data_IF_801874902989
#
_entry.id   IF_801874902989
#
_cell.length_a   1.000
_cell.length_b   1.000
_cell.length_c   1.000
_cell.angle_alpha   90.00
_cell.angle_beta   90.00
_cell.angle_gamma   90.00
#
_symmetry.space_group_name_H-M   'P 1'
#
loop_
_entity.id
_entity.type
_entity.pdbx_description
1 polymer ?
#
# COMPACT_ATOMS: atom_id res chain seq x y z
N UNK A 1 -2.64 -18.60 -20.47
CA UNK A 1 -2.11 -19.15 -19.06
C UNK A 1 -0.75 -17.96 -18.84
N UNK A 2 0.41 -18.14 -19.25
CA UNK A 2 1.52 -17.56 -18.97
C UNK A 2 1.27 -16.50 -18.65
N UNK A 3 0.28 -15.35 -19.79
CA UNK A 3 0.28 -13.78 -20.04
C UNK A 3 -0.48 -13.42 -18.24
N UNK A 4 -1.11 -14.25 -17.89
CA UNK A 4 -2.01 -13.91 -16.74
C UNK A 4 -0.91 -14.08 -15.21
N UNK A 5 -0.40 -15.47 -15.37
CA UNK A 5 0.72 -15.66 -14.23
C UNK A 5 1.69 -14.77 -14.33
N UNK A 6 2.05 -14.12 -15.42
CA UNK A 6 3.07 -13.02 -15.38
C UNK A 6 2.01 -11.28 -14.56
N UNK A 7 0.84 -11.15 -15.23
CA UNK A 7 0.15 -10.19 -14.33
C UNK A 7 0.09 -10.28 -12.67
N UNK A 8 -0.22 -11.25 -12.54
CA UNK A 8 -0.29 -11.56 -10.96
C UNK A 8 1.09 -11.43 -9.92
N UNK A 9 2.21 -11.75 -10.96
CA UNK A 9 3.41 -11.40 -10.40
C UNK A 9 3.73 -10.01 -10.37
N UNK A 10 3.36 -9.30 -11.48
CA UNK A 10 3.35 -7.69 -11.48
C UNK A 10 3.11 -7.10 -10.48
N UNK A 11 1.62 -7.49 -10.16
CA UNK A 11 0.44 -6.86 -8.97
C UNK A 11 0.99 -7.58 -7.58
N UNK A 12 1.62 -8.64 -7.66
CA UNK A 12 2.41 -8.66 -6.38
C UNK A 12 3.84 -7.95 -6.05
N UNK A 13 4.67 -7.45 -6.36
CA UNK A 13 5.54 -6.85 -7.33
C UNK A 13 5.29 -5.18 -6.46
N UNK A 14 4.26 -4.67 -7.67
CA UNK A 14 3.68 -3.20 -6.97
C UNK A 14 2.84 -3.39 -5.54
N UNK A 15 2.38 -4.56 -5.24
CA UNK A 15 1.92 -4.41 -4.07
C UNK A 15 3.34 -4.24 -2.85
N UNK A 16 4.21 -4.98 -2.45
CA UNK A 16 5.73 -4.96 -2.19
C UNK A 16 6.33 -3.74 -2.12
N UNK A 17 6.08 -3.56 -3.57
CA UNK A 17 6.66 -1.59 -3.67
C UNK A 17 5.96 -0.54 -2.81
N UNK A 18 4.98 -0.74 -2.78
CA UNK A 18 3.69 -0.46 -2.40
C UNK A 18 3.85 0.22 -0.43
N UNK A 19 3.93 -1.12 -0.57
CA UNK A 19 4.57 -1.35 1.12
C UNK A 19 5.95 -0.83 1.65
N UNK A 20 7.37 -1.22 0.63
CA UNK A 20 8.35 -0.41 1.16
C UNK A 20 8.37 1.24 0.82
N UNK A 21 7.48 1.68 -0.01
CA UNK A 21 7.14 2.68 0.14
C UNK A 21 6.51 3.75 1.47
N UNK A 22 5.44 2.77 1.40
CA UNK A 22 4.83 3.18 2.99
C UNK A 22 6.23 3.35 4.29
N UNK A 23 7.09 2.14 4.29
CA UNK A 23 7.77 2.04 5.78
C UNK A 23 8.86 3.55 5.19
N UNK A 24 9.20 3.43 3.97
CA UNK A 24 10.13 4.75 3.34
C UNK A 24 9.27 6.04 3.77
N UNK A 25 8.31 6.27 3.93
CA UNK A 25 7.39 7.22 3.74
C UNK A 25 7.52 7.75 6.17
N UNK A 26 6.95 6.40 6.63
CA UNK A 26 7.09 6.61 7.93
C UNK A 26 8.30 6.65 9.05
N UNK A 27 9.70 6.14 8.06
CA UNK A 27 10.66 6.89 8.48
C UNK A 27 10.64 8.27 8.34
N UNK A 28 10.54 8.97 7.12
CA UNK A 28 10.83 10.02 7.23
C UNK A 28 9.85 11.11 7.91
N UNK A 29 8.48 10.34 7.94
CA UNK A 29 8.03 10.83 8.91
C UNK A 29 8.26 11.13 10.48
N UNK A 30 9.11 9.99 10.94
CA UNK A 30 9.64 10.28 12.32
C UNK A 30 10.70 11.19 12.41
N UNK A 31 11.78 11.11 11.41
CA UNK A 31 13.08 12.39 11.47
C UNK A 31 12.35 13.25 10.99
N UNK A 32 11.14 13.93 10.54
CA UNK A 32 10.74 14.99 10.63
C UNK A 32 9.65 15.14 12.15
N UNK A 33 9.29 14.57 12.61
CA UNK A 33 9.09 14.62 14.17
C UNK A 33 10.04 15.13 15.12
N UNK A 34 11.11 14.59 14.96
CA UNK A 34 12.29 14.33 15.99
C UNK A 34 13.15 16.10 15.93
N UNK A 35 13.28 16.10 14.08
CA UNK A 35 13.62 17.59 14.13
C UNK A 35 12.56 18.89 14.74
N UNK A 36 11.03 18.81 14.36
CA UNK A 36 10.23 19.47 15.06
C UNK A 36 10.90 19.34 16.87
N UNK A 37 10.70 18.36 17.12
CA UNK A 37 11.08 17.90 18.81
C UNK A 37 12.35 19.14 19.02
N UNK A 38 13.28 19.10 18.55
CA UNK A 38 14.45 19.22 18.93
C UNK A 38 14.65 21.04 18.72
N UNK A 39 13.47 21.30 17.76
CA UNK A 39 13.18 23.05 17.83
C UNK A 39 12.07 23.32 18.68
N UNK A 40 11.44 22.47 19.11
CA UNK A 40 10.18 22.93 20.23
C UNK A 40 10.87 23.83 21.58
N UNK A 41 12.24 23.82 21.48
CA UNK A 41 12.66 24.66 22.83
C UNK A 41 12.81 26.28 22.47
N UNK A 42 12.73 26.48 21.06
CA UNK A 42 12.99 28.09 20.45
C UNK A 42 11.67 28.18 20.22
N UNK A 43 10.87 27.75 20.49
CA UNK A 43 9.60 28.46 19.75
C UNK A 43 8.93 28.44 21.80
N UNK A 44 8.98 30.24 21.93
CA UNK A 44 8.27 30.47 23.15
C UNK A 44 7.12 31.33 22.85
N UNK A 45 6.33 31.05 24.08
CA UNK A 45 4.70 31.66 24.16
C UNK A 45 4.15 31.15 22.87
N UNK A 46 3.36 32.54 21.74
CA UNK A 46 2.85 32.43 21.03
C UNK A 46 2.92 31.22 19.50
N UNK A 47 3.65 31.05 19.27
CA UNK A 47 4.77 30.83 18.49
C UNK A 47 4.38 28.87 18.55
N UNK A 48 4.67 28.97 20.06
CA UNK A 48 4.45 27.16 20.83
C UNK A 48 3.13 26.65 20.41
N UNK A 49 2.08 27.27 20.44
CA UNK A 49 0.42 27.09 20.22
C UNK A 49 0.37 27.03 18.15
N UNK A 50 1.22 27.96 17.60
CA UNK A 50 1.37 27.34 16.15
C UNK A 50 1.98 26.78 15.56
N UNK A 51 2.44 25.63 16.43
CA UNK A 51 3.70 24.81 16.34
C UNK A 51 3.01 23.65 16.82
N UNK A 52 2.84 23.40 17.57
CA UNK A 52 1.20 21.93 18.60
C UNK A 52 0.31 22.26 17.30
N UNK A 53 0.00 22.94 17.08
CA UNK A 53 -1.51 22.71 16.01
C UNK A 53 -0.35 22.41 14.60
N UNK A 54 0.11 22.88 14.07
CA UNK A 54 0.56 22.32 12.98
C UNK A 54 1.35 20.87 13.27
N UNK A 55 2.06 20.63 14.16
CA UNK A 55 2.15 18.88 14.79
C UNK A 55 0.78 17.88 14.74
N UNK A 56 -0.24 18.62 15.27
CA UNK A 56 -1.48 17.96 15.11
C UNK A 56 -1.75 17.54 13.56
N UNK A 57 -2.05 18.49 13.36
CA UNK A 57 -2.57 18.26 11.96
C UNK A 57 -1.49 17.75 11.10
N UNK A 58 0.00 17.51 10.88
CA UNK A 58 0.68 16.71 10.30
C UNK A 58 1.07 15.18 10.88
N UNK A 59 0.35 15.13 12.42
CA UNK A 59 -0.01 13.47 12.53
C UNK A 59 -0.98 13.01 11.80
N UNK A 60 -2.01 13.80 11.65
CA UNK A 60 -3.25 13.54 11.00
C UNK A 60 -3.22 12.73 9.25
N UNK A 61 -2.11 13.97 8.77
CA UNK A 61 -2.32 13.60 7.27
C UNK A 61 -1.36 12.78 7.56
N UNK A 62 -0.31 11.97 8.53
CA UNK A 62 0.56 10.71 8.20
C UNK A 62 -0.30 10.03 8.49
N UNK A 63 -1.50 9.82 9.10
CA UNK A 63 -2.27 8.47 9.86
C UNK A 63 -2.66 8.28 8.76
N UNK A 64 -3.44 9.84 7.79
CA UNK A 64 -4.42 9.33 6.45
C UNK A 64 -3.77 8.51 5.43
N UNK A 65 -2.31 9.27 5.51
CA UNK A 65 -1.30 9.35 4.13
C UNK A 65 -1.22 7.33 4.48
N UNK A 66 -0.76 6.57 5.73
CA UNK A 66 0.02 5.50 5.61
C UNK A 66 -1.53 4.51 5.79
N UNK A 67 -2.75 4.81 5.83
CA UNK A 67 -4.13 4.20 5.46
C UNK A 67 -4.20 4.25 4.49
N UNK A 68 -3.94 5.17 3.65
CA UNK A 68 -4.07 5.23 1.93
C UNK A 68 -3.07 4.19 1.14
N UNK A 69 -2.09 4.13 1.21
CA UNK A 69 -0.75 3.60 1.12
C UNK A 69 -1.32 1.49 1.51
N UNK A 70 -1.56 1.87 2.98
CA UNK A 70 -1.82 0.29 2.89
C UNK A 70 -3.02 0.07 2.23
N UNK A 71 -4.19 0.46 1.86
CA UNK A 71 -5.13 0.62 1.39
C UNK A 71 -4.99 -0.21 -0.42
N UNK A 72 -4.28 0.57 -0.80
CA UNK A 72 -3.32 0.22 -1.80
C UNK A 72 -2.97 -0.79 -2.26
N UNK A 73 -2.22 -1.03 -0.83
CA UNK A 73 -1.38 -2.42 -0.91
C UNK A 73 -2.48 -3.76 -1.10
N UNK A 74 -3.55 -3.80 0.00
CA UNK A 74 -4.65 -4.18 -0.37
C UNK A 74 -5.23 -4.50 -1.55
N UNK A 75 -5.66 -3.30 -1.84
CA UNK A 75 -6.48 -3.79 -3.48
C UNK A 75 -5.87 -4.28 -4.52
N UNK A 76 -4.61 -3.85 -4.59
CA UNK A 76 -3.41 -4.45 -5.72
C UNK A 76 -3.54 -6.08 -5.19
N UNK A 77 -3.23 -7.03 -4.04
CA UNK A 77 -2.92 -8.03 -3.29
C UNK A 77 -4.58 -8.91 -3.93
N UNK A 78 -5.73 -7.82 -3.38
CA UNK A 78 -7.05 -8.33 -3.49
C UNK A 78 -6.80 -9.14 -5.00
N UNK A 79 -7.15 -8.02 -6.19
CA UNK A 79 -6.92 -7.96 -7.38
C UNK A 79 -6.31 -8.90 -8.04
N UNK A 80 -4.84 -9.63 -7.40
CA UNK A 80 -3.63 -10.42 -8.13
C UNK A 80 -4.39 -11.53 -7.46
N UNK A 81 -5.08 -11.80 -6.44
CA UNK A 81 -5.68 -13.21 -6.14
C UNK A 81 -7.31 -13.37 -6.89
N UNK A 82 -7.57 -12.38 -7.00
CA UNK A 82 -8.87 -12.36 -8.22
C UNK A 82 -8.74 -12.80 -9.49
N UNK A 83 -7.40 -12.42 -10.48
CA UNK A 83 -6.71 -13.08 -11.39
C UNK A 83 -6.44 -14.57 -11.75
N UNK A 84 -6.00 -14.91 -10.37
CA UNK A 84 -5.58 -16.26 -10.05
C UNK A 84 -6.70 -16.88 -10.17
N UNK A 85 -7.15 -16.45 -9.18
CA UNK A 85 -8.60 -17.56 -9.08
C UNK A 85 -9.41 -17.63 -10.51
N UNK A 86 -9.92 -16.80 -11.52
CA UNK A 86 -10.31 -16.34 -12.43
C UNK A 86 -9.19 -17.29 -13.32
N UNK A 87 -8.18 -17.49 -13.79
CA UNK A 87 -7.32 -18.15 -14.22
C UNK A 87 -7.67 -19.56 -14.35
N UNK A 88 -7.58 -20.14 -12.97
CA UNK A 88 -7.61 -21.78 -12.11
C UNK A 88 -8.98 -22.20 -12.90
N UNK A 89 -10.15 -21.13 -12.47
CA UNK A 89 -11.40 -21.58 -13.03
C UNK A 89 -11.64 -21.49 -14.50
N UNK A 90 -11.31 -20.79 -14.81
CA UNK A 90 -11.24 -21.03 -16.49
C UNK A 90 -10.06 -22.46 -17.08
N UNK A 91 -9.22 -22.40 -16.54
CA UNK A 91 -8.32 -23.98 -17.15
C UNK A 91 -9.01 -24.80 -17.13
N UNK A 92 -9.83 -24.94 -15.70
CA UNK A 92 -10.19 -26.36 -15.27
C UNK A 92 -11.93 -26.66 -15.93
N UNK A 93 -12.18 -25.54 -16.53
CA UNK A 93 -13.60 -25.15 -17.46
C UNK A 93 -13.04 -25.88 -19.03
N UNK A 94 -11.87 -25.49 -19.13
CA UNK A 94 -11.28 -25.55 -20.83
C UNK A 94 -11.67 -27.03 -20.52
N UNK A 95 -10.66 -27.89 -19.64
CA UNK A 95 -9.73 -29.12 -19.38
C UNK A 95 -11.23 -29.94 -19.00
N UNK A 96 -12.13 -29.81 -18.43
CA UNK A 96 -13.64 -30.08 -18.75
C UNK A 96 -14.37 -30.63 -19.65
N UNK A 97 -13.71 -29.28 -21.30
CA UNK A 97 -14.40 -29.29 -22.20
C UNK A 97 -14.02 -30.09 -22.95
N UNK A 98 -12.65 -29.83 -22.86
CA UNK A 98 -11.48 -30.87 -23.76
C UNK A 98 -11.65 -32.25 -23.39
N UNK A 99 -12.01 -32.63 -22.27
CA UNK A 99 -12.58 -34.32 -21.54
C UNK A 99 -13.34 -34.42 -22.12
N UNK A 100 -14.80 -33.86 -22.24
CA UNK A 100 -16.13 -34.17 -22.83
C UNK A 100 -15.94 -33.94 -24.59
N UNK A 101 -15.12 -33.56 -25.15
CA UNK A 101 -15.17 -33.80 -26.55
C UNK A 101 -14.39 -34.82 -27.08
N UNK A 102 -13.73 -35.13 -26.60
CA UNK A 102 -12.72 -36.82 -26.24
C UNK A 102 -13.46 -37.98 -26.42
N UNK A 103 -14.92 -38.04 -25.76
CA UNK A 103 -15.56 -39.02 -26.19
C UNK A 103 -16.63 -38.92 -27.26
#
# INVERSE_FOLDING_TARGET
MEQFATEAEVMRAAADRTDDTNADVNREIDRIQQVAEATRSYWVGNAQRSFDDLMARYDDAQRRLSEALSAIAVNIRDNAKHYETTDATNTDSLRQLAGGLTL
#
